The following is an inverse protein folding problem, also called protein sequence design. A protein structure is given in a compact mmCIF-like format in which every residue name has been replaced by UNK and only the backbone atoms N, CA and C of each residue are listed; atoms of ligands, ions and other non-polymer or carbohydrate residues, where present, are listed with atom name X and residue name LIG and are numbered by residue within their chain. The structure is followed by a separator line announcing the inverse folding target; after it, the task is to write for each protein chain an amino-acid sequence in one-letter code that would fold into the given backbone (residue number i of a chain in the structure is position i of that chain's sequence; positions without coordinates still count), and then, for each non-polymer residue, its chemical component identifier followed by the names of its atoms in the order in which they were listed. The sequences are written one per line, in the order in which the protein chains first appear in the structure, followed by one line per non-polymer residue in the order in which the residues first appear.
data_IF_160389378588
#
_entry.id   IF_160389378588
#
_cell.length_a   1.000
_cell.length_b   1.000
_cell.length_c   1.000
_cell.angle_alpha   90.00
_cell.angle_beta   90.00
_cell.angle_gamma   90.00
#
_symmetry.space_group_name_H-M   'P 1'
#
loop_
_entity.id
_entity.type
_entity.pdbx_description
1 polymer ?
#
# COMPACT_ATOMS: atom_id res chain seq x y z
N UNK A 1 27.78 30.60 -5.54
CA UNK A 1 27.18 31.29 -6.17
C UNK A 1 26.44 30.68 -7.10
N UNK A 2 25.36 31.48 -7.43
CA UNK A 2 24.71 31.22 -8.91
C UNK A 2 24.96 32.65 -9.93
N UNK A 3 25.06 31.60 -11.02
CA UNK A 3 25.04 32.77 -12.22
C UNK A 3 23.93 32.06 -13.37
N UNK A 4 23.67 33.05 -14.41
CA UNK A 4 23.55 32.39 -15.91
C UNK A 4 24.09 31.99 -16.68
N UNK A 5 23.66 30.77 -16.92
CA UNK A 5 24.62 29.87 -17.39
C UNK A 5 24.77 30.22 -18.93
N UNK A 6 26.38 29.90 -19.69
CA UNK A 6 26.85 29.75 -20.46
C UNK A 6 25.77 29.05 -21.33
N UNK A 7 25.55 29.59 -22.63
CA UNK A 7 24.34 29.42 -23.72
C UNK A 7 23.38 27.75 -23.51
N UNK A 8 22.35 27.87 -23.42
CA UNK A 8 21.31 26.43 -22.76
C UNK A 8 21.19 25.64 -24.37
N UNK A 9 22.11 25.96 -25.18
CA UNK A 9 22.22 25.30 -26.01
C UNK A 9 23.90 23.91 -26.38
N UNK A 10 24.20 23.57 -24.86
CA UNK A 10 25.14 23.32 -24.75
C UNK A 10 24.70 21.66 -23.81
N UNK A 11 23.82 21.60 -23.36
CA UNK A 11 23.48 20.04 -23.15
C UNK A 11 22.80 19.49 -24.10
N UNK A 12 22.60 18.09 -25.03
CA UNK A 12 22.45 17.49 -25.81
C UNK A 12 21.28 16.90 -25.06
N UNK A 13 19.72 17.12 -25.16
CA UNK A 13 18.60 16.69 -24.78
C UNK A 13 18.16 15.42 -25.77
N UNK A 14 18.96 14.88 -26.22
CA UNK A 14 18.80 13.42 -26.84
C UNK A 14 19.66 12.33 -26.14
N UNK A 15 20.65 12.90 -24.99
CA UNK A 15 21.14 11.70 -24.43
C UNK A 15 20.84 11.37 -23.70
N UNK A 16 20.08 10.08 -23.35
CA UNK A 16 19.01 8.79 -22.88
C UNK A 16 19.56 8.74 -21.37
N UNK A 17 21.27 9.24 -21.01
CA UNK A 17 21.43 9.27 -19.78
C UNK A 17 21.46 9.98 -19.13
N UNK A 18 21.36 11.26 -19.45
CA UNK A 18 20.97 12.72 -19.11
C UNK A 18 19.17 13.18 -19.26
N UNK A 19 19.10 12.68 -19.95
CA UNK A 19 17.27 12.94 -20.16
C UNK A 19 16.45 12.64 -18.78
N UNK A 20 17.16 11.59 -17.73
CA UNK A 20 16.66 11.21 -16.59
C UNK A 20 16.80 12.53 -15.40
N UNK A 21 17.61 12.94 -15.82
CA UNK A 21 17.60 14.43 -14.60
C UNK A 21 17.65 15.77 -15.23
N UNK A 22 17.74 15.85 -16.58
CA UNK A 22 17.22 17.53 -16.94
C UNK A 22 16.28 17.85 -16.26
N UNK A 23 15.08 17.06 -16.02
CA UNK A 23 13.95 17.95 -15.24
C UNK A 23 14.14 18.53 -14.06
N UNK A 24 15.03 17.73 -13.15
CA UNK A 24 15.37 18.32 -12.04
C UNK A 24 15.75 20.01 -11.66
N UNK A 25 16.20 20.19 -12.47
CA UNK A 25 17.14 21.72 -12.67
C UNK A 25 16.79 22.25 -14.40
N UNK A 26 15.50 22.03 -15.17
CA UNK A 26 15.19 22.56 -16.09
C UNK A 26 14.66 23.99 -16.13
N UNK A 27 13.77 23.55 -15.04
CA UNK A 27 12.74 25.27 -14.33
C UNK A 27 13.50 25.90 -13.94
N UNK A 28 15.21 26.06 -13.16
CA UNK A 28 15.72 26.58 -12.65
C UNK A 28 16.06 27.89 -13.37
N UNK A 29 16.06 29.24 -12.68
CA UNK A 29 16.75 30.57 -13.28
C UNK A 29 18.01 30.44 -12.83
N UNK A 30 18.88 29.20 -12.11
CA UNK A 30 20.18 29.03 -12.03
C UNK A 30 20.84 27.54 -11.89
N UNK A 31 21.64 27.24 -12.45
CA UNK A 31 22.58 26.00 -12.40
C UNK A 31 23.68 25.77 -11.38
N UNK A 32 23.24 24.62 -10.61
CA UNK A 32 24.99 24.42 -9.61
C UNK A 32 25.37 24.46 -10.15
N UNK A 33 27.04 25.08 -10.44
CA UNK A 33 28.21 24.61 -10.96
C UNK A 33 29.22 24.68 -9.58
N UNK A 34 30.09 24.06 -10.11
CA UNK A 34 31.38 24.05 -8.95
C UNK A 34 32.47 24.18 -10.04
N UNK A 35 33.72 25.25 -9.56
CA UNK A 35 34.59 25.39 -10.14
C UNK A 35 35.72 25.47 -8.97
N UNK A 36 36.71 25.53 -9.74
CA UNK A 36 38.34 25.36 -9.27
C UNK A 36 38.66 26.99 -9.37
N UNK A 37 39.90 27.44 -9.05
CA UNK A 37 40.06 28.84 -8.69
C UNK A 37 40.35 29.13 -9.96
N UNK A 38 41.13 28.27 -10.92
CA UNK A 38 41.25 28.89 -12.28
C UNK A 38 39.90 29.24 -13.14
N UNK A 39 38.72 28.71 -12.19
CA UNK A 39 37.36 28.90 -13.42
C UNK A 39 37.46 27.74 -13.81
N UNK A 40 37.57 26.76 -13.87
CA UNK A 40 37.91 25.29 -14.69
C UNK A 40 36.16 24.82 -14.43
N UNK A 41 35.34 24.26 -14.99
CA UNK A 41 34.07 23.96 -14.45
C UNK A 41 34.46 22.42 -14.46
N UNK A 42 34.42 22.11 -12.89
CA UNK A 42 34.40 20.70 -12.56
C UNK A 42 33.29 19.49 -12.24
N UNK A 43 31.85 19.94 -12.20
CA UNK A 43 31.06 19.73 -12.62
C UNK A 43 29.72 20.50 -12.76
N UNK A 44 28.58 20.00 -13.02
CA UNK A 44 27.81 20.52 -13.57
C UNK A 44 26.31 19.63 -12.56
N UNK A 45 26.03 19.65 -11.35
CA UNK A 45 25.28 18.67 -10.53
C UNK A 45 23.70 19.23 -10.56
N UNK A 46 23.03 17.77 -11.30
CA UNK A 46 23.18 16.61 -11.05
C UNK A 46 23.33 15.94 -12.47
N UNK A 47 23.62 16.77 -13.15
CA UNK A 47 23.86 16.22 -14.95
C UNK A 47 25.17 15.87 -15.37
N UNK A 48 25.99 16.17 -15.21
CA UNK A 48 27.48 15.70 -15.56
C UNK A 48 28.47 16.29 -14.99
N UNK A 49 29.65 15.73 -14.90
CA UNK A 49 30.67 15.84 -14.59
C UNK A 49 31.69 16.19 -15.80
N UNK A 50 32.58 17.30 -15.53
CA UNK A 50 33.56 17.58 -16.07
C UNK A 50 34.47 16.77 -17.01
N UNK A 51 34.67 16.69 -18.51
CA UNK A 51 36.06 16.17 -18.59
C UNK A 51 37.63 16.31 -17.83
N UNK A 52 37.70 17.54 -17.64
CA UNK A 52 39.40 18.03 -17.01
C UNK A 52 39.27 17.38 -15.63
N UNK A 53 38.49 17.29 -14.95
CA UNK A 53 38.41 16.09 -13.80
C UNK A 53 37.68 14.85 -13.12
N UNK A 54 38.10 14.00 -15.05
CA UNK A 54 37.75 12.69 -14.97
C UNK A 54 38.73 11.83 -14.46
N UNK A 55 38.10 10.79 -13.36
CA UNK A 55 38.74 10.17 -12.88
C UNK A 55 39.38 9.22 -14.05
N UNK A 56 40.76 8.23 -13.47
CA UNK A 56 41.10 6.95 -14.25
C UNK A 56 42.24 6.18 -13.85
N UNK A 57 42.38 5.39 -14.42
CA UNK A 57 43.01 4.49 -13.77
C UNK A 57 44.45 4.51 -13.17
N UNK A 58 45.11 5.94 -13.44
CA UNK A 58 46.05 6.58 -13.60
C UNK A 58 45.64 7.71 -12.53
N UNK A 59 44.58 7.97 -11.59
CA UNK A 59 44.50 8.90 -10.79
C UNK A 59 44.92 8.65 -9.07
N UNK A 60 46.08 9.46 -8.64
CA UNK A 60 46.52 9.28 -7.46
C UNK A 60 45.61 9.48 -6.45
N UNK A 61 45.03 10.95 -6.24
CA UNK A 61 44.39 11.51 -5.44
C UNK A 61 42.87 12.10 -6.23
N UNK A 62 42.00 12.06 -5.02
CA UNK A 62 40.75 12.23 -5.61
C UNK A 62 40.01 13.27 -4.76
N UNK A 63 39.20 13.77 -5.12
CA UNK A 63 38.47 15.03 -4.48
C UNK A 63 37.01 14.63 -5.02
N UNK A 64 36.27 14.36 -3.74
CA UNK A 64 34.84 13.92 -3.57
C UNK A 64 33.87 14.67 -3.00
N UNK A 65 33.13 15.83 -3.85
CA UNK A 65 32.38 16.53 -3.72
C UNK A 65 30.58 16.07 -3.57
N UNK A 66 29.86 16.14 -2.31
CA UNK A 66 28.16 16.05 -2.98
C UNK A 66 27.48 17.32 -2.63
N UNK A 67 26.81 17.44 -3.75
CA UNK A 67 25.81 18.51 -3.27
C UNK A 67 24.36 18.28 -3.36
N UNK A 68 23.27 18.05 -2.40
CA UNK A 68 22.00 17.96 -2.82
C UNK A 68 21.24 18.57 -1.90
N UNK A 69 19.82 18.55 -2.13
CA UNK A 69 18.87 19.27 -1.20
C UNK A 69 18.51 18.46 -0.15
N UNK A 70 19.09 17.72 0.56
CA UNK A 70 19.51 17.16 2.20
C UNK A 70 20.61 16.76 2.58
N UNK A 71 21.38 17.21 3.39
CA UNK A 71 22.20 17.59 3.75
C UNK A 71 22.58 16.38 4.83
N UNK A 72 21.91 15.80 5.11
CA UNK A 72 21.96 14.66 6.27
C UNK A 72 22.09 13.14 5.42
N UNK A 73 21.66 13.67 4.06
CA UNK A 73 22.36 12.38 3.14
C UNK A 73 23.60 12.56 2.56
N UNK A 74 23.46 13.93 1.87
CA UNK A 74 25.08 14.20 1.64
C UNK A 74 26.49 13.64 2.40
N UNK A 75 25.71 13.89 3.84
CA UNK A 75 27.10 13.55 4.50
C UNK A 75 27.11 12.15 4.76
N UNK A 76 25.86 11.24 4.90
CA UNK A 76 25.93 9.97 4.29
C UNK A 76 26.84 9.41 3.52
N UNK A 77 26.36 10.07 2.38
CA UNK A 77 26.72 8.94 1.11
C UNK A 77 28.16 9.42 1.19
N UNK A 78 28.90 10.87 1.30
CA UNK A 78 29.93 11.44 1.48
C UNK A 78 31.04 10.19 2.59
N UNK A 79 30.23 10.02 3.61
CA UNK A 79 31.04 9.54 4.76
C UNK A 79 31.30 8.01 4.07
N UNK A 80 30.09 7.48 3.36
CA UNK A 80 29.89 5.81 3.28
C UNK A 80 31.17 5.59 1.84
N UNK A 81 30.95 6.60 1.01
CA UNK A 81 32.27 6.92 0.08
C UNK A 81 33.71 6.46 0.55
N UNK A 82 34.27 7.47 1.62
CA UNK A 82 35.29 7.80 1.53
C UNK A 82 35.72 6.74 2.50
N UNK A 83 34.91 5.80 3.57
CA UNK A 83 34.82 5.17 4.42
C UNK A 83 35.50 3.64 3.76
N UNK A 84 34.54 3.17 2.89
CA UNK A 84 34.61 2.61 1.95
C UNK A 84 35.87 2.47 1.06
N UNK A 85 36.21 3.49 0.52
CA UNK A 85 37.72 3.83 -0.48
C UNK A 85 38.98 3.57 0.14
N UNK A 86 39.13 4.16 1.56
CA UNK A 86 40.01 4.62 2.36
C UNK A 86 40.61 3.37 2.67
N UNK A 87 40.19 2.14 2.16
CA UNK A 87 41.04 0.93 2.50
C UNK A 87 42.52 1.09 1.33
N UNK A 88 41.61 1.11 0.26
CA UNK A 88 43.22 1.70 -0.82
C UNK A 88 44.03 2.49 -1.20
N UNK A 89 43.82 3.10 -0.15
CA UNK A 89 45.07 4.75 0.02
C UNK A 89 46.15 4.12 0.42
N UNK A 90 47.51 4.86 0.12
CA UNK A 90 48.53 4.59 1.00
C UNK A 90 48.71 4.58 2.42
N UNK A 91 47.79 5.46 2.82
CA UNK A 91 47.63 5.65 4.59
C UNK A 91 46.17 5.40 4.57
N UNK A 92 46.34 3.81 4.87
CA UNK A 92 45.19 2.99 4.77
C UNK A 92 43.69 3.80 6.03
N UNK A 93 42.76 3.53 5.70
CA UNK A 93 41.71 4.52 6.36
C UNK A 93 42.18 5.79 6.99
N UNK A 94 42.89 6.29 5.96
CA UNK A 94 42.90 7.68 6.17
C UNK A 94 41.96 8.88 5.34
N UNK A 95 41.41 9.71 5.22
CA UNK A 95 41.12 10.72 4.97
C UNK A 95 41.20 12.26 4.96
N UNK A 96 41.78 12.91 3.61
CA UNK A 96 42.07 14.39 3.77
C UNK A 96 41.26 15.05 4.45
N UNK A 97 40.79 15.74 5.43
CA UNK A 97 39.54 16.73 6.05
C UNK A 97 39.57 17.91 4.81
N UNK A 98 38.57 18.73 4.52
CA UNK A 98 38.37 19.56 3.43
C UNK A 98 37.39 20.70 4.01
N UNK A 99 37.99 21.87 4.47
CA UNK A 99 36.51 22.84 4.72
C UNK A 99 35.80 23.59 3.22
N UNK A 100 34.65 23.68 4.15
CA UNK A 100 33.51 23.84 3.62
C UNK A 100 32.96 24.80 4.14
N UNK A 101 32.99 26.08 3.42
CA UNK A 101 32.21 27.50 3.33
C UNK A 101 30.95 27.89 2.96
N UNK A 102 30.25 28.33 3.58
CA UNK A 102 28.80 27.96 3.48
C UNK A 102 28.80 30.24 3.32
N UNK A 103 27.42 29.75 2.37
CA UNK A 103 27.28 31.69 2.09
C UNK A 103 27.09 32.49 3.15
N UNK A 104 26.36 31.53 4.35
CA UNK A 104 26.30 32.69 5.61
C UNK A 104 27.98 32.65 6.54
N UNK A 105 28.97 32.24 6.05
CA UNK A 105 30.55 32.71 6.53
C UNK A 105 30.29 31.29 7.78
N UNK A 106 30.09 30.50 7.74
CA UNK A 106 30.44 29.29 8.61
C UNK A 106 30.95 28.46 7.82
N UNK A 107 31.82 28.05 8.37
CA UNK A 107 32.59 26.71 7.63
C UNK A 107 32.71 25.59 8.83
N UNK A 108 32.90 24.53 7.91
CA UNK A 108 32.95 22.68 8.80
C UNK A 108 34.04 22.56 7.92
N UNK A 109 34.27 21.15 8.88
CA UNK A 109 35.57 20.37 8.23
C UNK A 109 34.61 18.97 7.75
N UNK A 110 34.99 18.56 6.42
CA UNK A 110 34.24 17.59 5.85
C UNK A 110 35.37 16.25 5.43
N UNK A 111 35.17 15.27 5.62
CA UNK A 111 34.00 14.54 6.30
C UNK A 111 34.14 14.71 8.11
N UNK A 112 32.93 14.57 8.51
CA UNK A 112 32.54 14.27 9.94
C UNK A 112 32.77 12.90 9.93
N UNK A 113 33.19 12.05 10.86
CA UNK A 113 33.27 10.57 11.04
C UNK A 113 33.20 10.32 12.58
N UNK A 114 32.63 11.40 13.30
CA UNK A 114 32.26 11.15 14.24
C UNK A 114 31.56 9.67 14.54
N UNK A 115 32.03 9.22 16.08
CA UNK A 115 31.30 8.37 16.61
C UNK A 115 30.01 8.54 17.08
N UNK A 116 28.27 7.71 16.66
CA UNK A 116 27.40 8.45 17.33
C UNK A 116 27.17 7.35 18.86
N UNK A 117 27.41 7.65 19.91
CA UNK A 117 27.09 7.12 21.22
C UNK A 117 25.49 7.24 21.44
N UNK A 118 25.21 5.63 21.34
CA UNK A 118 24.27 5.38 22.16
C UNK A 118 23.87 4.66 23.34
N UNK A 119 23.00 4.50 24.22
CA UNK A 119 23.05 3.76 26.04
C UNK A 119 21.87 3.11 25.59
N UNK A 120 21.73 1.87 25.48
CA UNK A 120 20.93 0.44 25.21
C UNK A 120 20.91 -0.26 26.29
N UNK A 121 20.02 -0.85 27.23
CA UNK A 121 19.81 -1.78 28.61
C UNK A 121 19.99 -2.73 27.56
N UNK A 122 20.42 -4.07 28.55
CA UNK A 122 20.41 -5.09 28.20
C UNK A 122 19.16 -5.74 28.83
N UNK A 123 18.50 -5.27 29.26
CA UNK A 123 17.15 -6.05 29.41
C UNK A 123 16.02 -5.43 28.07
N UNK A 124 16.27 -4.15 27.29
CA UNK A 124 15.32 -4.23 26.17
C UNK A 124 15.71 -5.07 25.36
N UNK A 125 17.13 -5.30 24.68
CA UNK A 125 17.81 -5.95 23.93
C UNK A 125 16.90 -7.49 24.25
N UNK A 126 17.13 -8.39 25.38
CA UNK A 126 16.64 -9.33 25.56
C UNK A 126 15.37 -9.63 25.27
N UNK A 127 14.59 -8.90 25.96
CA UNK A 127 13.02 -8.61 25.72
C UNK A 127 12.49 -8.42 24.35
N UNK A 128 13.19 -7.71 23.69
CA UNK A 128 12.83 -7.35 22.07
C UNK A 128 12.86 -8.56 21.35
N UNK A 129 14.71 -9.32 21.64
CA UNK A 129 14.64 -10.80 20.98
C UNK A 129 14.39 -12.00 21.36
N UNK A 130 13.73 -11.97 22.36
CA UNK A 130 12.75 -13.20 23.07
C UNK A 130 13.70 -13.84 23.81
N UNK A 131 15.18 -13.81 23.97
CA UNK A 131 16.16 -14.39 24.55
C UNK A 131 16.78 -14.49 25.64
N UNK A 132 17.06 -14.80 26.45
CA UNK A 132 18.11 -14.72 27.94
C UNK A 132 19.38 -14.99 27.42
N UNK A 133 20.25 -13.61 27.23
CA UNK A 133 21.76 -13.57 26.81
C UNK A 133 22.38 -12.54 27.97
N UNK A 134 23.49 -13.34 28.41
CA UNK A 134 24.37 -12.71 29.58
C UNK A 134 24.85 -11.56 28.56
N UNK A 135 25.22 -10.79 29.82
CA UNK A 135 25.84 -9.51 28.89
C UNK A 135 27.62 -9.35 27.84
N UNK A 136 27.98 -10.24 28.19
CA UNK A 136 29.21 -10.45 27.21
C UNK A 136 29.23 -11.51 26.12
N UNK A 137 27.67 -12.12 26.20
CA UNK A 137 27.35 -12.81 24.74
C UNK A 137 26.76 -11.55 24.08
N UNK A 138 26.07 -11.12 24.63
CA UNK A 138 24.96 -9.60 23.66
C UNK A 138 26.41 -8.71 22.79
N UNK A 139 27.11 -8.62 23.75
CA UNK A 139 28.42 -7.55 23.45
C UNK A 139 29.17 -7.97 22.62
N UNK A 140 29.48 -9.59 22.43
CA UNK A 140 29.98 -10.40 21.38
C UNK A 140 29.43 -10.14 19.62
N UNK A 141 27.79 -10.50 20.21
CA UNK A 141 27.22 -10.37 19.19
C UNK A 141 27.08 -8.95 17.98
N UNK A 142 27.17 -7.70 19.22
CA UNK A 142 27.24 -6.45 18.75
C UNK A 142 28.89 -6.47 17.77
N UNK A 143 29.70 -6.74 18.41
CA UNK A 143 30.90 -6.55 17.83
C UNK A 143 31.26 -7.39 16.25
N UNK A 144 30.54 -8.69 16.48
CA UNK A 144 30.28 -9.12 15.13
C UNK A 144 29.45 -8.45 14.09
N UNK A 145 28.66 -7.75 14.09
CA UNK A 145 27.94 -6.79 13.76
C UNK A 145 28.45 -5.23 13.47
N UNK A 146 29.88 -5.31 13.85
CA UNK A 146 30.72 -3.89 13.95
C UNK A 146 30.30 -2.55 14.38
N UNK A 147 29.47 -3.25 15.43
CA UNK A 147 28.77 -2.47 16.42
C UNK A 147 29.74 -2.41 17.69
N UNK A 148 30.87 -1.43 18.09
CA UNK A 148 31.58 -1.89 19.38
C UNK A 148 30.70 -1.54 20.53
N UNK A 149 30.27 -1.88 21.28
CA UNK A 149 29.43 -2.10 22.59
C UNK A 149 30.50 -2.49 23.99
N UNK A 150 30.02 -1.85 24.42
CA UNK A 150 31.43 -1.60 26.23
C UNK A 150 30.41 -1.63 27.22
N UNK A 151 29.89 -2.67 27.88
CA UNK A 151 28.69 -2.76 29.02
C UNK A 151 29.31 -1.95 30.55
N UNK A 152 28.06 -1.75 31.15
CA UNK A 152 28.45 -0.06 32.08
C UNK A 152 27.23 -1.06 33.16
N UNK A 153 27.81 -1.18 34.46
CA UNK A 153 26.58 -1.54 35.52
C UNK A 153 26.33 0.05 35.88
N UNK A 154 24.70 0.04 36.20
CA UNK A 154 24.55 1.28 36.62
C UNK A 154 24.33 1.19 38.35
N UNK A 155 24.33 2.17 39.09
CA UNK A 155 24.28 2.11 40.32
C UNK A 155 23.10 1.48 41.40
N UNK A 156 22.30 1.00 40.25
CA UNK A 156 20.81 0.07 40.45
C UNK A 156 21.10 -1.55 40.25
N UNK A 157 22.42 -1.59 39.78
CA UNK A 157 22.94 -2.78 39.38
C UNK A 157 22.20 -3.43 38.07
N UNK A 158 21.80 -2.44 37.33
CA UNK A 158 21.27 -3.02 35.59
C UNK A 158 22.47 -2.69 34.66
N UNK A 159 22.34 -3.78 33.73
CA UNK A 159 23.35 -3.73 32.73
C UNK A 159 22.76 -2.92 31.56
N UNK A 160 23.46 -2.18 31.12
CA UNK A 160 23.73 -1.06 29.84
C UNK A 160 24.66 -1.34 29.03
N UNK A 161 24.38 -1.30 27.99
CA UNK A 161 25.78 -0.94 26.39
C UNK A 161 25.86 0.22 26.25
N UNK A 162 27.26 0.91 26.21
CA UNK A 162 27.10 2.21 25.52
C UNK A 162 27.85 1.88 24.12
N UNK A 163 27.25 2.15 23.04
CA UNK A 163 27.18 1.47 21.72
C UNK A 163 27.70 2.41 20.84
N UNK A 164 29.33 2.17 20.15
CA UNK A 164 29.49 3.07 19.63
C UNK A 164 29.42 3.06 18.07
N UNK A 165 28.40 3.71 17.52
CA UNK A 165 27.93 3.38 15.93
C UNK A 165 28.72 4.12 15.40
N UNK A 166 29.50 3.38 14.41
CA UNK A 166 30.50 3.75 12.92
C UNK A 166 29.85 5.02 11.93
N UNK A 167 30.65 5.42 11.44
CA UNK A 167 30.12 6.60 10.24
C UNK A 167 29.33 5.42 9.27
N UNK A 168 29.76 4.54 9.36
CA UNK A 168 29.70 3.11 8.08
C UNK A 168 28.01 2.35 8.05
N UNK A 169 27.27 3.18 9.49
CA UNK A 169 26.00 2.39 9.95
C UNK A 169 25.15 3.68 10.65
N UNK A 170 24.90 4.19 9.35
CA UNK A 170 24.40 5.47 9.15
C UNK A 170 22.43 4.96 9.54
N UNK A 171 22.40 3.69 9.72
CA UNK A 171 21.01 3.01 9.76
C UNK A 171 20.60 2.95 11.17
N UNK A 172 21.40 2.64 12.06
CA UNK A 172 21.12 2.17 13.25
C UNK A 172 20.80 4.34 13.81
N UNK A 173 19.54 4.35 14.34
CA UNK A 173 19.01 5.45 15.15
C UNK A 173 18.28 5.07 16.38
N UNK A 174 17.85 4.16 16.45
CA UNK A 174 17.12 3.85 17.83
C UNK A 174 17.36 2.20 18.40
N UNK A 175 17.42 2.02 19.47
CA UNK A 175 17.79 1.05 20.49
C UNK A 175 16.94 -0.41 19.57
N UNK A 176 15.96 -0.04 19.03
CA UNK A 176 15.44 -1.57 18.12
C UNK A 176 16.65 -1.75 17.09
N UNK A 177 17.21 -1.13 16.55
CA UNK A 177 18.18 -1.13 15.72
C UNK A 177 19.43 -1.97 16.00
N UNK A 178 19.73 -1.68 17.09
CA UNK A 178 20.62 -2.85 18.30
C UNK A 178 20.07 -3.98 18.03
N UNK A 179 18.62 -4.40 18.88
CA UNK A 179 18.26 -5.53 19.49
C UNK A 179 18.31 -6.24 17.53
N UNK A 180 17.78 -5.82 16.37
CA UNK A 180 17.70 -5.96 15.34
C UNK A 180 19.48 -6.97 14.92
N UNK A 181 20.55 -5.96 15.38
CA UNK A 181 21.32 -6.47 15.03
C UNK A 181 21.81 -7.81 16.01
N UNK A 182 21.66 -7.91 16.90
CA UNK A 182 21.56 -8.59 18.15
C UNK A 182 21.38 -10.17 17.53
N UNK A 183 19.82 -10.25 17.12
CA UNK A 183 18.76 -11.11 16.69
C UNK A 183 19.92 -11.91 15.22
N UNK A 184 20.03 -11.00 14.82
CA UNK A 184 20.65 -11.40 13.41
C UNK A 184 22.12 -12.00 13.57
N UNK A 185 22.71 -11.59 14.32
CA UNK A 185 24.08 -12.07 15.06
C UNK A 185 24.09 -13.65 15.54
N UNK A 186 22.66 -13.61 16.47
CA UNK A 186 22.22 -14.81 17.18
C UNK A 186 21.60 -15.73 16.37
N UNK A 187 20.96 -15.35 15.30
CA UNK A 187 20.37 -15.98 14.18
C UNK A 187 18.93 -16.52 14.35
N UNK A 188 18.28 -16.01 13.44
CA UNK A 188 16.97 -16.62 13.53
C UNK A 188 16.38 -17.53 13.49
N UNK A 189 16.66 -18.58 13.44
CA UNK A 189 15.94 -20.08 13.50
C UNK A 189 16.68 -20.42 14.93
N UNK A 190 17.62 -19.91 15.63
CA UNK A 190 17.99 -20.40 17.32
C UNK A 190 17.19 -19.84 18.31
N UNK A 191 16.12 -18.97 18.05
CA UNK A 191 15.32 -18.21 18.51
C UNK A 191 13.82 -19.10 18.61
N UNK A 192 13.26 -19.25 19.83
CA UNK A 192 12.67 -20.15 20.43
C UNK A 192 11.05 -19.56 19.97
N UNK A 193 10.10 -20.63 19.02
CA UNK A 193 8.81 -19.41 18.68
C UNK A 193 8.23 -19.78 19.89
N UNK A 194 7.56 -18.65 19.90
CA UNK A 194 6.46 -18.53 20.93
C UNK A 194 4.75 -18.42 20.43
N UNK A 195 3.91 -19.43 20.94
CA UNK A 195 2.42 -19.58 20.64
C UNK A 195 2.13 -17.84 21.14
N UNK A 196 1.49 -17.08 20.26
CA UNK A 196 0.82 -15.72 20.47
C UNK A 196 -0.71 -16.14 20.99
N UNK A 197 -1.05 -15.50 21.65
CA UNK A 197 -2.41 -15.48 22.50
C UNK A 197 -3.31 -16.04 20.78
N UNK A 198 -4.77 -16.71 20.69
CA UNK A 198 -5.57 -17.05 19.84
C UNK A 198 -6.06 -15.24 19.60
N UNK A 199 -6.37 -14.79 18.68
CA UNK A 199 -7.22 -13.49 18.18
C UNK A 199 -8.70 -13.78 17.69
N UNK A 200 -9.26 -13.29 18.34
CA UNK A 200 -11.00 -13.26 18.59
C UNK A 200 -11.28 -12.59 16.68
N UNK A 201 -12.24 -13.63 16.34
CA UNK A 201 -13.01 -13.09 14.90
C UNK A 201 -13.91 -11.77 15.06
N UNK A 202 -13.52 -11.24 13.94
CA UNK A 202 -14.45 -9.77 13.93
C UNK A 202 -16.39 -10.71 13.62
N UNK A 203 -17.12 -9.84 14.23
CA UNK A 203 -18.13 -10.43 14.53
C UNK A 203 -19.18 -10.44 12.41
N UNK A 204 -18.97 -9.25 11.94
CA UNK A 204 -19.20 -9.20 10.90
C UNK A 204 -18.34 -10.42 9.85
N UNK A 205 -17.21 -10.49 9.89
CA UNK A 205 -16.46 -11.88 9.26
C UNK A 205 -17.17 -12.92 9.39
N UNK A 206 -17.33 -13.31 10.85
CA UNK A 206 -18.09 -14.46 11.23
C UNK A 206 -19.37 -14.67 10.71
N UNK A 207 -20.45 -13.79 10.61
CA UNK A 207 -21.64 -13.28 9.74
C UNK A 207 -21.58 -13.75 8.25
N UNK A 208 -20.79 -13.16 8.12
CA UNK A 208 -20.17 -13.11 6.26
C UNK A 208 -19.75 -14.88 5.69
N UNK A 209 -19.06 -15.57 6.90
CA UNK A 209 -18.81 -16.74 6.57
C UNK A 209 -20.01 -17.53 6.68
N UNK A 210 -20.88 -17.41 7.82
CA UNK A 210 -22.05 -18.16 8.01
C UNK A 210 -23.28 -18.41 6.67
N UNK A 211 -22.96 -17.25 6.33
CA UNK A 211 -24.11 -16.74 5.22
C UNK A 211 -23.44 -17.22 3.99
N UNK A 212 -21.98 -17.38 3.68
CA UNK A 212 -21.45 -18.06 2.63
C UNK A 212 -21.95 -19.46 2.14
N UNK A 213 -21.90 -20.07 3.48
CA UNK A 213 -21.99 -21.56 4.19
C UNK A 213 -23.41 -21.93 3.40
N UNK A 214 -24.14 -20.98 3.83
CA UNK A 214 -25.60 -21.39 3.88
C UNK A 214 -25.75 -21.02 2.56
N UNK A 215 -25.40 -19.93 1.57
CA UNK A 215 -25.91 -20.03 0.23
C UNK A 215 -25.15 -21.17 -1.08
N UNK A 216 -23.72 -21.67 -0.29
CA UNK A 216 -23.09 -23.00 -1.01
C UNK A 216 -23.94 -24.01 -0.68
N UNK A 217 -24.89 -24.14 0.37
CA UNK A 217 -25.41 -25.15 1.02
C UNK A 217 -26.95 -25.77 -0.36
N UNK A 218 -27.20 -24.39 -0.41
CA UNK A 218 -28.30 -24.25 -1.85
C UNK A 218 -27.90 -24.40 -2.88
N UNK A 219 -26.72 -24.32 -3.36
CA UNK A 219 -26.01 -24.76 -4.32
C UNK A 219 -25.75 -24.07 -5.56
N UNK A 220 -25.43 -22.48 -4.73
CA UNK A 220 -24.78 -21.73 -5.25
C UNK A 220 -23.39 -21.52 -5.40
N UNK A 221 -22.57 -21.23 -6.69
CA UNK A 221 -20.63 -21.05 -6.55
C UNK A 221 -20.86 -20.06 -6.48
N UNK A 222 -19.67 -19.70 -5.40
CA UNK A 222 -18.89 -18.15 -4.80
C UNK A 222 -18.06 -17.68 -6.02
N UNK A 223 -18.28 -16.50 -6.40
CA UNK A 223 -16.97 -15.76 -6.74
C UNK A 223 -16.86 -14.90 -6.75
N UNK A 224 -15.46 -14.82 -7.23
CA UNK A 224 -14.27 -13.46 -6.12
C UNK A 224 -13.88 -12.37 -7.27
N UNK A 225 -15.17 -11.36 -6.99
CA UNK A 225 -15.02 -10.15 -8.65
C UNK A 225 -14.11 -9.32 -8.31
N UNK A 226 -12.83 -8.38 -8.74
CA UNK A 226 -12.52 -7.69 -8.73
C UNK A 226 -13.07 -6.38 -8.07
N UNK A 227 -12.55 -5.33 -7.10
CA UNK A 227 -13.33 -4.41 -6.24
C UNK A 227 -13.27 -3.19 -7.07
N UNK A 228 -11.91 -2.79 -8.39
CA UNK A 228 -12.24 -2.06 -9.01
C UNK A 228 -12.54 -2.45 -9.85
N UNK A 229 -13.40 -1.58 -11.06
CA UNK A 229 -14.14 -1.65 -12.32
C UNK A 229 -14.11 -0.35 -13.42
N UNK A 230 -14.43 -0.53 -14.15
CA UNK A 230 -14.49 0.75 -15.31
C UNK A 230 -15.76 1.74 -15.07
N UNK A 231 -15.89 3.36 -15.01
CA UNK A 231 -17.09 3.76 -14.35
C UNK A 231 -18.00 3.31 -15.43
N UNK A 232 -17.43 2.81 -16.75
CA UNK A 232 -18.99 2.34 -17.51
C UNK A 232 -19.82 0.98 -16.90
N UNK A 233 -18.85 0.01 -16.63
CA UNK A 233 -19.36 -0.73 -16.21
C UNK A 233 -20.39 -0.64 -14.63
N UNK A 234 -19.66 0.56 -13.94
CA UNK A 234 -20.58 0.67 -12.73
C UNK A 234 -22.08 1.54 -12.96
N UNK A 235 -21.70 2.07 -14.20
CA UNK A 235 -23.26 2.73 -14.17
C UNK A 235 -23.91 2.79 -15.43
N UNK A 236 -23.01 2.93 -16.26
CA UNK A 236 -24.14 3.07 -18.02
C UNK A 236 -24.60 1.52 -18.40
N UNK A 237 -23.51 0.94 -17.99
CA UNK A 237 -24.20 -0.63 -18.16
C UNK A 237 -25.01 -1.13 -17.74
N UNK A 238 -25.19 -0.94 -16.32
CA UNK A 238 -26.20 -0.72 -15.69
C UNK A 238 -27.53 -0.16 -16.21
N UNK A 239 -27.45 0.85 -17.09
CA UNK A 239 -28.45 2.15 -16.91
C UNK A 239 -28.47 2.65 -15.79
N UNK A 240 -27.92 3.03 -14.92
CA UNK A 240 -27.82 3.99 -13.50
C UNK A 240 -27.30 5.07 -14.46
N UNK A 241 -27.73 5.83 -13.66
CA UNK A 241 -26.93 7.42 -13.51
C UNK A 241 -26.22 7.46 -12.36
N UNK A 242 -25.11 7.81 -12.09
CA UNK A 242 -24.23 8.60 -12.02
C UNK A 242 -24.81 9.32 -10.22
N UNK A 243 -24.62 8.95 -9.07
CA UNK A 243 -25.30 9.65 -8.04
C UNK A 243 -23.73 10.16 -7.29
N UNK A 244 -22.62 10.33 -7.71
CA UNK A 244 -21.72 10.87 -7.42
C UNK A 244 -21.42 10.44 -6.02
N UNK A 245 -22.11 9.27 -5.53
CA UNK A 245 -21.18 8.37 -4.26
C UNK A 245 -19.95 7.51 -4.85
N UNK A 246 -20.01 7.03 -5.69
CA UNK A 246 -18.65 6.22 -6.23
C UNK A 246 -17.10 7.11 -6.03
N UNK A 247 -16.58 6.29 -5.69
CA UNK A 247 -15.13 6.63 -5.20
C UNK A 247 -14.09 6.36 -6.93
N UNK A 248 -13.50 7.41 -7.03
CA UNK A 248 -12.97 7.82 -8.70
C UNK A 248 -11.29 7.80 -8.04
N UNK A 249 -10.65 6.40 -8.92
CA UNK A 249 -9.30 6.14 -8.82
C UNK A 249 -8.66 7.40 -9.42
N UNK A 250 -8.03 8.70 -9.00
CA UNK A 250 -7.24 9.96 -9.34
C UNK A 250 -6.20 9.14 -10.72
N UNK A 251 -5.71 8.40 -10.91
CA UNK A 251 -4.66 7.85 -11.77
C UNK A 251 -4.62 6.30 -11.98
N UNK A 252 -5.72 6.05 -13.00
CA UNK A 252 -6.10 4.23 -12.93
C UNK A 252 -4.78 4.28 -14.43
N UNK A 253 -4.26 2.66 -14.08
CA UNK A 253 -3.63 2.37 -15.09
C UNK A 253 -4.05 1.85 -16.63
N UNK A 254 -5.48 1.45 -15.99
CA UNK A 254 -6.14 0.64 -17.12
C UNK A 254 -7.75 1.55 -17.19
N UNK A 255 -8.34 1.41 -18.00
CA UNK A 255 -9.67 1.95 -18.17
C UNK A 255 -10.42 1.10 -17.37
N UNK A 256 -10.14 -0.23 -17.00
CA UNK A 256 -11.16 -0.86 -16.24
C UNK A 256 -11.09 -0.99 -14.84
N UNK A 257 -9.97 -0.03 -14.26
CA UNK A 257 -9.92 0.23 -12.96
C UNK A 257 -9.75 1.34 -12.33
N UNK A 258 -10.76 2.18 -12.96
CA UNK A 258 -11.57 3.75 -12.79
C UNK A 258 -12.22 4.26 -11.42
N UNK A 259 -12.91 3.66 -10.86
CA UNK A 259 -14.16 3.42 -9.89
C UNK A 259 -13.76 2.24 -9.10
N UNK A 260 -14.03 2.24 -8.02
CA UNK A 260 -14.20 1.42 -6.87
C UNK A 260 -15.73 0.92 -7.11
N UNK A 261 -15.77 -0.61 -6.96
CA UNK A 261 -17.51 -0.78 -7.49
C UNK A 261 -18.36 -0.16 -5.97
N UNK A 262 -19.46 0.53 -6.40
CA UNK A 262 -20.81 0.45 -5.34
C UNK A 262 -21.69 -0.76 -5.47
N UNK A 263 -21.56 -1.72 -5.97
CA UNK A 263 -22.37 -2.99 -6.30
C UNK A 263 -21.68 -3.60 -6.12
N UNK A 264 -22.27 -5.52 -6.35
CA UNK A 264 -21.56 -6.34 -6.47
C UNK A 264 -22.06 -7.20 -7.97
N UNK A 265 -23.01 -6.39 -8.34
CA UNK A 265 -23.89 -6.74 -10.33
C UNK A 265 -22.60 -6.66 -11.23
N UNK A 266 -22.09 -5.21 -11.50
CA UNK A 266 -20.95 -5.47 -12.73
C UNK A 266 -19.89 -6.48 -12.35
N UNK A 267 -19.54 -7.08 -11.22
CA UNK A 267 -18.70 -8.21 -11.52
C UNK A 267 -19.16 -9.69 -11.47
N UNK A 268 -20.37 -9.51 -11.08
CA UNK A 268 -21.30 -11.22 -11.32
C UNK A 268 -21.74 -11.00 -12.69
N UNK A 269 -21.82 -9.40 -13.39
CA UNK A 269 -22.71 -10.29 -14.50
C UNK A 269 -21.32 -9.83 -15.65
N UNK A 270 -20.45 -9.60 -15.03
CA UNK A 270 -19.26 -9.63 -15.98
C UNK A 270 -18.85 -11.56 -16.39
N UNK A 271 -18.66 -12.31 -14.98
CA UNK A 271 -18.44 -13.22 -14.55
C UNK A 271 -19.47 -14.19 -15.23
N UNK A 272 -20.33 -13.89 -15.79
CA UNK A 272 -21.84 -14.72 -16.56
C UNK A 272 -21.19 -14.62 -17.92
N UNK A 273 -20.75 -13.05 -18.49
CA UNK A 273 -20.84 -13.09 -19.48
C UNK A 273 -19.54 -13.85 -19.89
N UNK A 274 -18.71 -13.81 -19.07
CA UNK A 274 -17.06 -14.60 -19.50
C UNK A 274 -17.51 -16.14 -19.53
N UNK A 275 -18.73 -16.76 -19.05
CA UNK A 275 -19.03 -17.96 -18.61
C UNK A 275 -20.37 -18.08 -19.45
N UNK A 276 -20.98 -17.75 -20.52
CA UNK A 276 -21.60 -17.36 -20.94
C UNK A 276 -21.78 -18.91 -21.92
N UNK A 277 -20.89 -19.62 -22.29
CA UNK A 277 -21.10 -21.27 -22.98
C UNK A 277 -20.94 -22.23 -21.74
N UNK A 278 -21.14 -21.67 -20.35
CA UNK A 278 -21.27 -22.54 -19.43
C UNK A 278 -22.69 -23.95 -19.65
N UNK A 279 -22.71 -24.83 -18.83
CA UNK A 279 -24.17 -25.42 -18.73
C UNK A 279 -24.78 -24.49 -17.61
N UNK A 280 -26.08 -24.32 -18.03
CA UNK A 280 -27.27 -23.98 -17.48
C UNK A 280 -27.85 -24.86 -16.62
N UNK A 281 -28.39 -24.63 -15.53
CA UNK A 281 -28.23 -23.19 -14.55
C UNK A 281 -26.84 -22.29 -14.33
N UNK A 282 -26.78 -21.34 -14.55
CA UNK A 282 -25.29 -20.76 -13.47
C UNK A 282 -25.90 -20.40 -12.28
N UNK A 283 -25.68 -20.73 -11.65
CA UNK A 283 -26.01 -19.98 -10.18
C UNK A 283 -24.50 -19.14 -9.43
N UNK A 284 -24.66 -18.24 -9.49
CA UNK A 284 -23.73 -18.09 -8.81
C UNK A 284 -23.84 -16.80 -7.37
N UNK A 285 -22.53 -16.42 -6.59
CA UNK A 285 -23.14 -15.74 -5.63
C UNK A 285 -21.67 -14.67 -5.06
N UNK A 286 -21.69 -13.84 -4.31
CA UNK A 286 -20.47 -13.01 -4.00
C UNK A 286 -20.92 -12.22 -2.69
N UNK A 287 -20.01 -12.63 -1.53
CA UNK A 287 -20.38 -11.80 -0.08
C UNK A 287 -18.78 -10.93 -0.27
N UNK A 288 -18.80 -9.52 -0.30
CA UNK A 288 -18.23 -8.60 -0.90
C UNK A 288 -18.58 -7.29 -0.27
N UNK A 289 -17.22 -6.33 0.02
CA UNK A 289 -17.59 -4.64 0.23
C UNK A 289 -17.56 -4.36 -1.61
N UNK A 290 -18.68 -3.24 -0.94
CA UNK A 290 -18.91 -2.54 -1.63
C UNK A 290 -18.20 -1.28 -0.98
N UNK A 291 -17.43 0.15 -2.31
CA UNK A 291 -17.63 1.46 -1.82
C UNK A 291 -17.88 2.65 -2.35
N UNK A 292 -18.79 3.33 -0.98
CA UNK A 292 -19.57 4.22 -1.21
C UNK A 292 -18.90 6.06 -0.27
N UNK A 293 -18.83 6.97 -1.23
CA UNK A 293 -18.54 8.06 -0.68
C UNK A 293 -19.39 8.58 0.56
N UNK A 294 -18.53 9.22 1.62
CA UNK A 294 -19.38 9.17 3.23
C UNK A 294 -18.80 9.96 3.82
N UNK A 295 -19.25 11.68 3.62
CA UNK A 295 -18.42 12.63 4.26
C UNK A 295 -18.43 12.35 5.83
N UNK A 296 -18.77 11.62 6.44
CA UNK A 296 -19.38 10.83 8.01
C UNK A 296 -18.19 10.25 8.52
N UNK A 297 -17.43 10.31 7.38
CA UNK A 297 -15.86 9.12 7.64
C UNK A 297 -15.13 10.16 7.85
N UNK A 298 -13.87 9.86 8.36
CA UNK A 298 -12.76 10.31 8.40
C UNK A 298 -11.70 10.74 6.79
N UNK A 299 -11.90 9.16 6.20
CA UNK A 299 -11.45 9.12 4.84
C UNK A 299 -12.38 9.25 3.83
N UNK A 300 -13.09 10.03 3.86
CA UNK A 300 -14.68 10.63 2.79
C UNK A 300 -15.09 9.52 2.29
N UNK A 301 -14.99 8.33 2.57
CA UNK A 301 -15.86 7.32 2.54
C UNK A 301 -16.09 5.99 3.15
N UNK A 302 -17.00 5.13 3.11
CA UNK A 302 -17.05 3.91 3.82
C UNK A 302 -17.61 2.69 2.85
N UNK A 303 -16.98 1.58 3.81
CA UNK A 303 -17.31 -0.18 3.06
C UNK A 303 -18.33 -0.49 3.87
N UNK A 304 -18.95 -1.19 2.79
CA UNK A 304 -20.49 -2.10 3.35
C UNK A 304 -20.41 -3.16 2.64
N UNK A 305 -20.81 -3.90 3.37
CA UNK A 305 -20.20 -5.61 3.06
C UNK A 305 -21.78 -6.17 2.77
N UNK A 306 -21.98 -6.50 1.43
CA UNK A 306 -23.22 -7.10 0.33
C UNK A 306 -23.22 -8.77 0.46
N UNK A 307 -23.69 -9.04 -0.05
CA UNK A 307 -24.24 -10.20 -0.34
C UNK A 307 -25.23 -10.15 -1.37
N UNK A 308 -24.14 -10.91 -2.29
CA UNK A 308 -25.14 -10.87 -3.86
C UNK A 308 -25.04 -12.09 -4.99
N UNK A 309 -26.57 -12.33 -5.41
CA UNK A 309 -26.27 -13.98 -5.89
C UNK A 309 -26.59 -13.75 -7.21
N UNK A 310 -27.27 -14.33 -8.49
CA UNK A 310 -27.56 -14.85 -9.73
C UNK A 310 -28.19 -15.66 -10.02
N UNK A 311 -29.05 -15.69 -10.81
CA UNK A 311 -29.65 -17.13 -11.32
C UNK A 311 -29.69 -16.54 -12.73
N UNK A 312 -29.16 -17.42 -13.68
CA UNK A 312 -28.90 -17.48 -15.48
C UNK A 312 -29.62 -18.48 -16.05
N UNK A 313 -30.54 -18.77 -16.55
CA UNK A 313 -31.11 -20.33 -17.13
C UNK A 313 -32.03 -19.97 -18.48
N UNK A 314 -32.44 -20.78 -18.45
CA UNK A 314 -33.78 -20.20 -20.25
C UNK A 314 -34.78 -20.28 -19.59
N UNK A 315 -35.31 -19.51 -17.98
CA UNK A 315 -36.18 -18.64 -17.86
C UNK A 315 -35.38 -18.05 -16.74
N UNK A 316 -35.86 -16.88 -16.39
CA UNK A 316 -35.46 -15.80 -15.63
C UNK A 316 -35.11 -16.44 -14.03
N UNK A 317 -35.74 -17.35 -13.75
CA UNK A 317 -35.95 -17.96 -12.31
C UNK A 317 -36.01 -16.97 -11.04
N UNK A 318 -37.00 -15.83 -11.44
CA UNK A 318 -37.37 -14.95 -10.37
C UNK A 318 -37.80 -15.60 -9.18
N UNK A 319 -38.81 -16.54 -9.42
CA UNK A 319 -39.10 -17.36 -8.28
C UNK A 319 -38.18 -17.82 -7.28
N UNK A 320 -36.62 -18.27 -8.44
CA UNK A 320 -35.43 -18.97 -7.25
C UNK A 320 -34.76 -17.94 -6.63
N UNK A 321 -34.66 -16.60 -6.99
CA UNK A 321 -34.09 -15.64 -6.72
C UNK A 321 -34.69 -15.01 -5.15
N UNK A 322 -36.39 -15.26 -5.44
CA UNK A 322 -36.85 -14.93 -4.67
C UNK A 322 -37.54 -15.78 -3.46
N UNK A 323 -36.80 -16.99 -3.48
CA UNK A 323 -36.96 -18.03 -2.52
C UNK A 323 -35.21 -17.91 -1.62
N UNK A 324 -34.54 -17.44 -2.37
CA UNK A 324 -33.14 -17.47 -2.08
C UNK A 324 -32.82 -16.03 -0.92
N UNK A 325 -33.67 -14.91 -1.48
CA UNK A 325 -34.48 -13.61 -0.13
C UNK A 325 -34.66 -14.22 1.01
N UNK A 326 -36.32 -15.05 0.99
CA UNK A 326 -36.61 -16.03 1.70
C UNK A 326 -35.68 -16.47 3.16
N UNK A 327 -35.34 -17.41 2.46
CA UNK A 327 -34.05 -18.48 2.74
C UNK A 327 -32.93 -17.83 3.57
N UNK A 328 -32.49 -16.04 2.76
CA UNK A 328 -31.44 -15.28 3.56
C UNK A 328 -32.24 -14.67 4.77
N UNK A 329 -33.63 -14.48 4.77
CA UNK A 329 -33.84 -13.83 5.87
C UNK A 329 -34.56 -15.13 7.16
N UNK A 330 -34.43 -16.11 6.80
CA UNK A 330 -34.89 -17.21 7.70
C UNK A 330 -33.81 -17.27 8.36
N UNK A 331 -32.24 -17.82 8.04
CA UNK A 331 -31.22 -18.06 8.68
C UNK A 331 -30.88 -16.94 9.27
N UNK A 332 -31.10 -15.48 9.41
CA UNK A 332 -30.87 -14.63 10.03
C UNK A 332 -31.63 -13.95 11.20
N UNK A 333 -32.85 -15.02 11.15
CA UNK A 333 -34.09 -14.90 12.17
C UNK A 333 -34.84 -13.69 11.90
N UNK A 334 -35.01 -13.29 10.43
CA UNK A 334 -35.83 -11.91 10.05
C UNK A 334 -37.16 -12.47 9.61
N UNK A 335 -38.27 -12.27 10.30
CA UNK A 335 -39.29 -13.23 10.10
C UNK A 335 -40.09 -12.14 9.03
N UNK A 336 -41.15 -12.43 8.32
CA UNK A 336 -41.90 -12.16 6.60
C UNK A 336 -43.04 -10.90 7.69
N UNK A 337 -43.17 -10.11 7.39
CA UNK A 337 -44.41 -9.40 8.10
C UNK A 337 -44.85 -8.25 7.12
N UNK A 338 -46.43 -7.92 7.35
CA UNK A 338 -46.72 -7.05 6.88
C UNK A 338 -46.48 -5.36 6.83
N UNK A 339 -46.70 -5.29 5.76
CA UNK A 339 -45.95 -3.35 5.22
C UNK A 339 -46.54 -2.57 6.24
N UNK A 340 -45.04 -1.71 6.51
CA UNK A 340 -44.82 -0.71 7.89
C UNK A 340 -44.90 -1.29 8.79
N UNK A 341 -44.69 -2.24 9.48
CA UNK A 341 -44.77 -3.07 10.70
C UNK A 341 -42.39 -3.19 10.63
N UNK A 342 -42.33 -2.70 11.78
CA UNK A 342 -41.02 -2.73 12.31
C UNK A 342 -40.29 -4.11 13.08
N UNK A 343 -40.98 -5.17 12.86
CA UNK A 343 -40.58 -6.57 13.77
C UNK A 343 -40.02 -7.43 12.93
N UNK A 344 -40.07 -7.31 11.90
CA UNK A 344 -39.77 -8.08 10.25
C UNK A 344 -38.69 -7.27 9.12
N UNK A 345 -39.07 -8.04 7.86
CA UNK A 345 -38.77 -7.73 7.03
C UNK A 345 -40.37 -8.21 5.71
N UNK A 346 -40.33 -6.61 4.83
CA UNK A 346 -41.42 -6.69 4.00
C UNK A 346 -40.86 -6.68 2.28
N UNK A 347 -41.53 -6.97 1.26
CA UNK A 347 -40.77 -6.62 -0.24
C UNK A 347 -41.81 -5.39 -0.52
N UNK A 348 -41.50 -4.38 -1.24
CA UNK A 348 -42.46 -3.62 -2.00
C UNK A 348 -41.68 -3.49 -3.72
N UNK A 349 -42.75 -2.76 -4.38
CA UNK A 349 -42.23 -2.78 -5.90
C UNK A 349 -40.98 -1.41 -5.91
N UNK A 350 -40.35 -1.82 -6.80
CA UNK A 350 -39.13 -0.73 -6.83
C UNK A 350 -39.38 -0.71 -8.33
N UNK A 351 -38.37 0.50 -8.94
CA UNK A 351 -37.82 0.84 -9.96
C UNK A 351 -36.90 1.39 -10.42
N UNK A 352 -36.46 0.65 -10.29
CA UNK A 352 -34.25 0.48 -10.38
C UNK A 352 -34.36 0.14 -11.71
N UNK A 353 -33.25 1.04 -12.73
CA UNK A 353 -33.29 0.84 -14.02
C UNK A 353 -32.46 -0.24 -14.25
N UNK A 354 -31.93 -1.45 -13.50
CA UNK A 354 -30.93 -1.77 -13.60
C UNK A 354 -31.74 -3.32 -13.66
N UNK A 355 -33.33 -3.26 -13.74
CA UNK A 355 -34.29 -4.41 -13.87
C UNK A 355 -35.59 -4.10 -14.54
N UNK A 356 -36.01 -5.26 -14.83
CA UNK A 356 -37.10 -5.19 -15.99
C UNK A 356 -38.56 -4.69 -15.20
N UNK A 357 -39.04 -3.58 -15.70
CA UNK A 357 -40.28 -2.98 -14.97
C UNK A 357 -41.50 -3.59 -14.62
N UNK A 358 -41.65 -3.75 -13.34
CA UNK A 358 -42.73 -4.52 -12.55
C UNK A 358 -42.39 -5.56 -12.77
N UNK A 359 -41.01 -6.07 -12.46
CA UNK A 359 -40.06 -7.43 -11.74
C UNK A 359 -39.67 -7.60 -11.05
N UNK A 360 -39.31 -6.46 -10.25
CA UNK A 360 -38.49 -6.16 -9.36
C UNK A 360 -38.98 -5.69 -7.93
N UNK A 361 -38.34 -5.59 -6.83
CA UNK A 361 -38.70 -5.58 -5.22
C UNK A 361 -37.53 -5.08 -4.70
N UNK A 362 -37.77 -3.70 -3.80
CA UNK A 362 -36.94 -3.44 -2.63
C UNK A 362 -37.04 -4.39 -1.39
N UNK A 363 -36.26 -5.05 -1.20
CA UNK A 363 -36.20 -5.36 0.47
C UNK A 363 -36.10 -4.38 1.66
N UNK A 364 -37.10 -4.15 2.29
CA UNK A 364 -37.23 -3.51 3.31
C UNK A 364 -37.23 -4.17 4.79
N UNK A 365 -36.45 -3.66 5.84
CA UNK A 365 -36.19 -4.41 7.24
C UNK A 365 -35.86 -3.17 8.79
N UNK A 366 -36.94 -2.99 8.97
CA UNK A 366 -37.11 -2.25 9.80
C UNK A 366 -37.22 -0.98 9.55
N UNK A 367 -37.95 -0.55 8.49
CA UNK A 367 -37.57 0.39 7.68
C UNK A 367 -36.85 1.25 7.00
N UNK A 368 -36.16 0.48 6.72
CA UNK A 368 -34.29 0.51 5.92
C UNK A 368 -34.69 -0.21 4.55
N UNK A 369 -34.43 0.07 3.57
CA UNK A 369 -34.14 -0.39 2.74
C UNK A 369 -32.51 -0.97 2.35
N UNK A 370 -32.94 -2.21 2.38
CA UNK A 370 -31.07 -3.01 2.83
C UNK A 370 -30.95 -3.91 1.82
N UNK A 371 -31.54 -4.21 0.75
CA UNK A 371 -31.35 -4.89 -0.84
C UNK A 371 -32.23 -4.26 -1.47
N UNK A 372 -32.29 -5.09 -3.15
CA UNK A 372 -33.34 -5.23 -4.22
C UNK A 372 -32.72 -6.24 -4.75
N UNK A 373 -33.73 -6.67 -5.20
CA UNK A 373 -33.82 -8.20 -5.89
C UNK A 373 -34.75 -7.87 -7.27
N UNK A 374 -34.45 -8.60 -8.47
CA UNK A 374 -35.14 -8.74 -9.97
C UNK A 374 -34.88 -9.45 -10.87
N UNK A 375 -35.77 -9.35 -11.98
CA UNK A 375 -35.18 -9.62 -13.42
C UNK A 375 -34.49 -8.43 -14.24
N UNK A 376 -32.76 -8.89 -14.42
CA UNK A 376 -32.27 -7.83 -14.71
C UNK A 376 -32.78 -7.51 -16.33
N UNK A 377 -32.56 -6.54 -16.67
CA UNK A 377 -33.05 -5.47 -17.76
C UNK A 377 -32.49 -6.23 -18.96
N UNK A 378 -33.23 -6.73 -20.08
CA UNK A 378 -32.90 -7.09 -21.12
C UNK A 378 -31.51 -6.26 -21.69
N UNK A 379 -31.16 -4.85 -21.64
CA UNK A 379 -30.56 -4.08 -22.46
C UNK A 379 -29.40 -3.92 -21.70
N UNK A 380 -28.89 -4.33 -20.10
CA UNK A 380 -28.33 -4.31 -19.23
C UNK A 380 -27.40 -6.11 -19.97
N UNK A 381 -28.16 -6.93 -19.49
CA UNK A 381 -27.85 -8.02 -20.25
C UNK A 381 -27.22 -8.02 -21.47
N UNK A 382 -27.44 -7.50 -22.78
CA UNK A 382 -26.64 -7.49 -23.75
C UNK A 382 -25.16 -6.42 -23.42
N UNK A 383 -25.48 -5.48 -22.88
CA UNK A 383 -24.00 -4.53 -22.27
C UNK A 383 -22.83 -5.57 -21.71
N UNK A 384 -23.41 -6.77 -21.62
CA UNK A 384 -22.43 -8.02 -20.59
C UNK A 384 -22.28 -8.87 -21.55
N UNK A 385 -22.93 -8.45 -22.98
CA UNK A 385 -22.78 -10.17 -24.05
C UNK A 385 -23.48 -11.54 -23.22
N UNK A 386 -23.94 -11.25 -22.32
CA UNK A 386 -25.39 -12.18 -21.95
C UNK A 386 -26.77 -13.07 -22.37
N UNK A 387 -26.85 -13.60 -23.32
CA UNK A 387 -27.88 -14.23 -24.11
C UNK A 387 -29.36 -14.18 -23.51
N UNK A 388 -29.05 -15.17 -22.29
CA UNK A 388 -29.74 -15.76 -21.73
C UNK A 388 -30.07 -14.98 -19.88
N UNK A 389 -31.76 -15.03 -20.19
CA UNK A 389 -32.48 -14.17 -19.04
C UNK A 389 -31.66 -14.62 -17.73
N UNK A 390 -31.71 -13.49 -16.49
CA UNK A 390 -31.06 -13.69 -15.44
C UNK A 390 -31.85 -12.78 -14.28
N UNK A 391 -31.78 -13.33 -13.03
CA UNK A 391 -32.55 -12.75 -11.55
C UNK A 391 -31.51 -12.38 -10.94
N UNK A 392 -31.66 -11.38 -10.45
CA UNK A 392 -30.31 -11.14 -9.97
C UNK A 392 -30.72 -10.39 -7.91
N UNK A 393 -30.22 -10.64 -6.62
CA UNK A 393 -30.04 -9.96 -5.72
C UNK A 393 -29.28 -9.62 -5.18
N UNK A 394 -29.25 -8.52 -4.49
CA UNK A 394 -28.07 -7.71 -3.43
C UNK A 394 -28.99 -7.07 -2.36
N UNK A 395 -27.86 -7.54 -1.27
CA UNK A 395 -28.07 -7.44 0.46
C UNK A 395 -27.19 -6.58 1.08
N UNK A 396 -27.26 -5.61 1.39
CA UNK A 396 -26.54 -5.39 2.70
C UNK A 396 -26.91 -5.87 4.11
N UNK A 397 -25.83 -7.15 3.91
CA UNK A 397 -25.96 -7.67 5.22
C UNK A 397 -25.66 -7.31 6.96
N UNK A 398 -24.71 -6.30 6.64
CA UNK A 398 -24.29 -5.25 7.59
C UNK A 398 -25.79 -5.02 8.44
N UNK A 399 -26.67 -4.76 7.68
CA UNK A 399 -28.49 -4.52 8.64
C UNK A 399 -28.47 -5.66 9.53
N UNK A 400 -28.12 -6.57 9.62
CA UNK A 400 -28.45 -7.95 10.42
C UNK A 400 -27.60 -8.00 11.66
N UNK A 401 -26.27 -6.99 11.64
CA UNK A 401 -26.17 -7.19 13.17
C UNK A 401 -26.52 -5.93 13.56
#
# INVERSE_FOLDING_TARGET
MYQNPLGSSAIDRSDLKLKKFLHIIENSPVFPVIYDRNRTVLSLPPIINGAHSAITLKTKNVFIECTATDLTKANIVLNTMVTMFSVYCERKFEVEPVEVIYPDGKSYICPDLSLYKMVVPLSYVTSAVGVSLPAHEVASLLNKMQLHAEHSLSPKNETSFTISVPPTRSDILHPCDVAEDVAIAYGYNEIPKMKLPSLRPQSLNQFSDLIRTEIAMIGYTEVLTWILCSYKENFTMLNRKDNKLAAINGNPRSADFEVVRTSLMPGILKTVGHNKDHPKPIKIFEVGDVVLLDESKDVGASNRRHLAALYCGATSGFELIHGLVDRIMEVTGTPFVSAGDGSGYYIQSSDEPEFLPGRQASIIYKGKQIGTFGIVHPQVLDNFDIPDPCSFVEVNIESFL
#
